data_IF_648313265753
#
_entry.id   IF_648313265753
#
_cell.length_a   1.000
_cell.length_b   1.000
_cell.length_c   1.000
_cell.angle_alpha   90.00
_cell.angle_beta   90.00
_cell.angle_gamma   90.00
#
_symmetry.space_group_name_H-M   'P 1'
#
loop_
_entity.id
_entity.type
_entity.pdbx_description
1 polymer ?
#
# COMPACT_ATOMS: atom_id res chain seq x y z
N UNK A 1 5.39 16.95 -11.82
CA UNK A 1 5.21 17.87 -10.83
C UNK A 1 6.05 18.73 -11.52
N UNK A 2 6.03 19.99 -11.71
CA UNK A 2 7.16 21.19 -12.32
C UNK A 2 7.94 21.51 -11.07
N UNK A 3 8.99 21.09 -11.15
CA UNK A 3 9.62 22.10 -9.80
C UNK A 3 9.78 23.22 -9.39
N UNK A 4 8.64 24.17 -9.66
CA UNK A 4 8.55 25.47 -9.79
C UNK A 4 7.25 25.75 -8.83
N UNK A 5 6.29 24.74 -8.26
CA UNK A 5 4.78 25.43 -8.18
C UNK A 5 5.11 25.22 -6.46
N UNK A 6 4.71 25.72 -5.59
CA UNK A 6 4.91 25.45 -4.05
C UNK A 6 3.87 26.33 -3.26
N UNK A 7 3.00 27.33 -3.72
CA UNK A 7 2.20 27.91 -2.78
C UNK A 7 1.30 28.01 -4.10
N UNK A 8 0.22 29.11 -3.37
CA UNK A 8 -0.92 29.92 -3.75
C UNK A 8 -0.97 31.07 -4.63
N UNK A 9 0.58 31.49 -5.29
CA UNK A 9 1.03 32.20 -5.99
C UNK A 9 1.25 31.46 -7.03
N UNK A 10 1.34 30.19 -7.46
CA UNK A 10 1.86 29.44 -8.17
C UNK A 10 0.09 29.18 -9.38
N UNK A 11 -0.72 29.88 -9.14
CA UNK A 11 -1.95 29.28 -9.72
C UNK A 11 -2.24 29.15 -11.53
N UNK A 12 -1.34 30.71 -11.20
CA UNK A 12 -1.17 30.51 -13.09
C UNK A 12 -0.05 29.59 -13.66
N UNK A 13 0.35 29.10 -13.29
CA UNK A 13 1.63 27.95 -13.44
C UNK A 13 1.07 26.79 -13.24
N UNK A 14 0.25 26.65 -12.41
CA UNK A 14 -0.57 25.54 -12.38
C UNK A 14 -1.69 25.22 -13.63
N UNK A 15 -2.51 26.12 -13.54
CA UNK A 15 -3.51 26.38 -14.66
C UNK A 15 -2.83 26.53 -16.29
N UNK A 16 -1.26 27.28 -16.18
CA UNK A 16 -0.93 26.74 -17.38
C UNK A 16 -0.21 24.69 -17.74
N UNK A 17 -0.02 24.66 -16.79
CA UNK A 17 0.33 23.43 -16.97
C UNK A 17 -0.63 22.17 -16.85
N UNK A 18 -1.91 23.03 -16.65
CA UNK A 18 -3.32 21.66 -16.49
C UNK A 18 -3.58 22.56 -17.87
N UNK A 19 -3.50 22.97 -18.67
CA UNK A 19 -4.16 23.27 -19.79
C UNK A 19 -3.26 22.53 -21.13
N UNK A 20 -1.90 23.14 -20.71
CA UNK A 20 -1.30 22.84 -22.11
C UNK A 20 -0.15 21.57 -21.88
N UNK A 21 0.09 21.64 -20.93
CA UNK A 21 0.64 19.95 -20.26
C UNK A 21 0.25 18.87 -20.09
N UNK A 22 0.80 17.85 -19.56
CA UNK A 22 0.65 16.31 -20.38
C UNK A 22 -0.56 15.61 -19.34
N UNK A 23 -1.06 16.77 -18.35
CA UNK A 23 -2.30 16.57 -17.27
C UNK A 23 -3.48 15.99 -18.25
N UNK A 24 -4.37 15.01 -17.70
CA UNK A 24 -5.37 14.94 -18.47
C UNK A 24 -5.36 13.79 -19.75
N UNK A 25 -4.78 13.29 -20.25
CA UNK A 25 -4.57 12.93 -21.19
C UNK A 25 -4.99 11.31 -21.08
N UNK A 26 -5.94 10.75 -22.23
CA UNK A 26 -6.24 9.47 -21.66
C UNK A 26 -4.84 8.27 -22.19
N UNK A 27 -5.05 7.56 -20.48
CA UNK A 27 -3.54 6.51 -20.68
C UNK A 27 -3.76 5.51 -21.86
N UNK A 28 -4.69 5.44 -22.35
CA UNK A 28 -4.83 4.50 -23.72
C UNK A 28 -4.42 5.15 -24.90
N UNK A 29 -4.26 6.58 -24.68
CA UNK A 29 -4.03 7.32 -26.00
C UNK A 29 -2.82 8.10 -25.99
N UNK A 30 -1.46 7.78 -24.99
CA UNK A 30 -0.87 8.40 -24.74
C UNK A 30 0.19 7.20 -24.78
N UNK A 31 1.49 7.52 -24.41
CA UNK A 31 2.84 7.17 -24.90
C UNK A 31 2.95 6.80 -23.01
N UNK A 32 2.24 5.96 -22.57
CA UNK A 32 2.24 5.43 -20.78
C UNK A 32 2.84 3.68 -21.54
N UNK A 33 3.99 3.83 -20.96
CA UNK A 33 4.63 2.50 -21.01
C UNK A 33 4.64 2.01 -19.42
N UNK A 34 3.80 2.13 -18.56
CA UNK A 34 3.76 2.03 -17.47
C UNK A 34 3.17 0.10 -17.58
N UNK A 35 3.45 -0.85 -16.89
CA UNK A 35 3.13 -2.45 -16.95
C UNK A 35 2.21 -2.28 -16.45
N UNK A 36 0.71 -2.87 -16.53
CA UNK A 36 -0.10 -3.55 -16.58
C UNK A 36 -0.09 -4.89 -15.66
N UNK A 37 0.78 -5.58 -15.50
CA UNK A 37 1.13 -6.54 -14.85
C UNK A 37 2.17 -6.87 -14.38
N UNK A 38 3.02 -6.58 -13.20
CA UNK A 38 4.40 -6.57 -12.55
C UNK A 38 4.12 -8.11 -11.84
N UNK A 39 5.03 -9.29 -11.80
CA UNK A 39 5.33 -10.20 -10.87
C UNK A 39 6.81 -10.30 -10.51
N UNK A 40 7.00 -10.06 -9.05
CA UNK A 40 8.38 -9.44 -8.07
C UNK A 40 8.80 -10.62 -7.89
N UNK A 41 9.78 -11.96 -8.14
CA UNK A 41 9.85 -12.78 -7.54
C UNK A 41 11.32 -12.63 -6.63
N UNK A 42 11.09 -12.58 -5.22
CA UNK A 42 12.54 -11.89 -4.29
C UNK A 42 12.86 -12.71 -3.01
N UNK A 43 14.34 -12.54 -2.94
CA UNK A 43 14.64 -13.28 -1.41
C UNK A 43 14.86 -12.19 -0.38
N UNK A 44 14.22 -12.27 0.43
CA UNK A 44 14.11 -11.61 1.37
C UNK A 44 15.43 -11.88 2.12
N UNK A 45 15.94 -11.25 3.34
CA UNK A 45 17.14 -11.92 4.07
C UNK A 45 16.62 -12.93 5.26
N UNK A 46 17.70 -13.43 5.51
CA UNK A 46 17.21 -14.84 6.24
C UNK A 46 16.47 -16.00 5.74
N UNK A 47 16.55 -15.76 4.15
CA UNK A 47 16.06 -16.98 3.06
C UNK A 47 14.75 -17.08 3.13
N UNK A 48 14.16 -15.99 3.27
CA UNK A 48 12.67 -15.69 3.31
C UNK A 48 12.05 -15.38 1.66
N UNK A 49 11.13 -16.25 0.87
CA UNK A 49 11.13 -15.98 -0.59
C UNK A 49 9.04 -15.10 -0.27
N UNK A 50 9.68 -14.34 -1.08
CA UNK A 50 8.27 -13.60 -1.72
C UNK A 50 8.16 -13.29 -3.68
N UNK A 51 6.61 -13.56 -3.50
CA UNK A 51 6.22 -12.63 -4.39
C UNK A 51 5.33 -11.97 -4.03
N UNK A 52 5.71 -10.89 -4.92
CA UNK A 52 4.57 -9.63 -5.38
C UNK A 52 3.99 -9.32 -6.71
N UNK A 53 2.35 -9.27 -6.95
CA UNK A 53 2.13 -9.33 -8.06
C UNK A 53 1.35 -8.35 -7.96
N UNK A 54 1.49 -7.32 -8.99
CA UNK A 54 0.19 -6.42 -9.29
C UNK A 54 0.03 -6.34 -10.68
N UNK A 55 -1.65 -6.17 -10.71
CA UNK A 55 -2.53 -6.17 -11.88
C UNK A 55 -3.53 -5.02 -12.00
N UNK A 56 -3.14 -4.35 -13.05
CA UNK A 56 -3.93 -3.40 -13.24
C UNK A 56 -5.39 -3.57 -13.41
N UNK A 57 -5.81 -4.42 -14.17
CA UNK A 57 -7.26 -5.04 -15.11
C UNK A 57 -7.72 -5.92 -14.19
N UNK A 58 -7.99 -5.92 -12.37
CA UNK A 58 -8.74 -6.83 -11.83
C UNK A 58 -10.05 -6.11 -11.19
N UNK A 59 -10.54 -6.83 -10.43
CA UNK A 59 -12.06 -6.47 -9.42
C UNK A 59 -11.24 -5.47 -8.93
N UNK A 60 -12.18 -4.46 -8.11
CA UNK A 60 -11.32 -3.52 -7.27
C UNK A 60 -11.75 -4.11 -6.04
N UNK A 61 -10.92 -4.40 -5.44
CA UNK A 61 -10.83 -5.49 -4.43
C UNK A 61 -9.60 -4.93 -3.33
N UNK A 62 -9.57 -5.28 -2.21
CA UNK A 62 -8.48 -4.90 -1.41
C UNK A 62 -7.44 -6.15 -1.53
N UNK A 63 -6.10 -5.73 -1.27
CA UNK A 63 -4.61 -6.01 -1.27
C UNK A 63 -4.73 -7.68 -0.52
N UNK A 64 -4.37 -9.01 -1.44
CA UNK A 64 -4.27 -10.24 -0.95
C UNK A 64 -3.18 -10.31 -0.51
N UNK A 65 -2.92 -11.15 0.64
CA UNK A 65 -1.82 -11.64 1.21
C UNK A 65 -2.00 -13.07 1.89
N UNK A 66 -0.85 -13.82 1.42
CA UNK A 66 -0.40 -15.17 2.11
C UNK A 66 0.80 -15.46 2.70
N UNK A 67 0.92 -16.09 3.97
CA UNK A 67 2.30 -15.94 4.72
C UNK A 67 2.73 -17.52 4.71
N UNK A 68 3.58 -18.05 4.81
CA UNK A 68 3.83 -19.73 5.06
C UNK A 68 4.76 -19.55 5.97
N UNK A 69 4.59 -20.71 7.28
CA UNK A 69 5.25 -21.24 8.14
C UNK A 69 5.49 -22.47 7.88
N UNK A 70 6.35 -23.07 8.70
CA UNK A 70 6.76 -24.57 9.07
C UNK A 70 5.55 -25.28 10.02
N UNK A 71 4.30 -24.06 10.98
CA UNK A 71 3.28 -24.55 11.66
C UNK A 71 1.77 -24.00 11.14
N UNK A 72 1.91 -23.77 9.93
CA UNK A 72 0.96 -22.85 9.71
C UNK A 72 0.70 -22.30 7.87
N UNK A 73 -0.17 -21.52 8.37
CA UNK A 73 -0.77 -20.46 7.04
C UNK A 73 -1.46 -19.75 7.73
N UNK A 74 -1.32 -18.04 6.71
CA UNK A 74 -1.99 -17.27 7.08
C UNK A 74 -2.56 -16.67 6.09
N UNK A 75 -3.70 -16.29 5.39
CA UNK A 75 -4.31 -15.49 4.47
C UNK A 75 -5.54 -14.49 4.76
N UNK A 76 -5.07 -13.32 4.49
CA UNK A 76 -5.06 -12.00 4.53
C UNK A 76 -6.32 -11.89 3.23
N UNK A 77 -7.57 -11.16 3.02
CA UNK A 77 -7.82 -10.53 2.03
C UNK A 77 -8.59 -9.35 2.47
N UNK A 78 -7.95 -8.84 3.02
CA UNK A 78 -8.83 -7.08 3.46
C UNK A 78 -9.87 -7.01 4.53
N UNK A 79 -10.44 -8.00 4.29
CA UNK A 79 -11.76 -8.06 5.11
C UNK A 79 -11.35 -8.77 6.17
N UNK A 80 -11.18 -9.93 6.21
CA UNK A 80 -10.68 -11.11 7.42
C UNK A 80 -9.23 -11.84 6.79
N UNK A 81 -8.64 -12.16 7.86
CA UNK A 81 -7.38 -12.84 8.11
C UNK A 81 -7.64 -14.37 8.86
N UNK A 82 -7.52 -15.23 8.04
CA UNK A 82 -7.93 -17.04 8.75
C UNK A 82 -6.61 -17.65 8.71
N UNK A 83 -6.42 -17.82 9.95
CA UNK A 83 -5.06 -18.41 10.31
C UNK A 83 -5.01 -20.17 10.52
N UNK A 84 -4.45 -20.75 10.21
CA UNK A 84 -4.35 -22.23 9.94
C UNK A 84 -3.17 -22.77 10.91
N UNK A 85 -3.20 -23.45 11.89
CA UNK A 85 -2.27 -23.69 12.88
C UNK A 85 -2.43 -25.57 12.72
N UNK A 86 -1.61 -26.20 12.38
CA UNK A 86 -0.75 -27.43 12.04
C UNK A 86 -0.75 -28.40 13.25
N UNK A 87 -0.42 -27.68 14.50
CA UNK A 87 -0.22 -28.44 15.83
C UNK A 87 -1.26 -29.00 16.21
N UNK A 88 -1.92 -27.94 15.98
CA UNK A 88 -3.28 -28.74 16.28
C UNK A 88 -4.98 -29.02 16.00
N UNK A 89 -4.60 -28.29 14.25
CA UNK A 89 -5.59 -28.20 13.50
C UNK A 89 -6.15 -27.46 13.33
N UNK A 90 -6.30 -26.26 13.94
CA UNK A 90 -6.83 -25.01 14.31
C UNK A 90 -7.13 -24.16 13.36
N UNK A 91 -8.06 -23.54 13.07
CA UNK A 91 -8.52 -22.59 11.98
C UNK A 91 -9.28 -21.32 12.55
N UNK A 92 -8.64 -20.01 12.88
CA UNK A 92 -8.91 -19.35 13.24
C UNK A 92 -9.37 -18.31 12.29
N UNK A 93 -10.71 -17.71 12.34
CA UNK A 93 -10.97 -16.32 11.24
C UNK A 93 -10.75 -15.03 12.39
N UNK A 94 -10.56 -13.37 11.82
CA UNK A 94 -10.59 -12.49 12.68
C UNK A 94 -11.03 -11.81 11.51
N UNK A 95 -12.13 -11.19 11.68
CA UNK A 95 -12.83 -9.86 11.20
C UNK A 95 -11.97 -9.06 11.14
N UNK A 96 -11.94 -8.15 10.18
CA UNK A 96 -10.96 -6.54 10.40
C UNK A 96 -12.68 -5.94 10.58
N UNK A 97 -12.40 -4.79 11.09
CA UNK A 97 -13.50 -3.69 10.92
C UNK A 97 -13.47 -2.92 9.76
N UNK A 98 -12.13 -3.31 8.84
CA UNK A 98 -12.40 -2.29 7.64
C UNK A 98 -13.49 -1.96 6.89
N UNK A 99 -13.56 -0.40 6.62
CA UNK A 99 -14.57 -0.01 5.58
C UNK A 99 -13.97 0.36 4.67
N UNK A 100 -14.38 0.22 3.62
CA UNK A 100 -14.16 0.50 2.26
C UNK A 100 -12.46 0.26 1.53
N UNK A 101 -12.55 -0.51 0.12
CA UNK A 101 -11.17 -0.40 -0.61
C UNK A 101 -10.58 0.44 -1.13
N UNK A 102 -11.38 1.61 -1.40
CA UNK A 102 -10.77 2.94 -2.23
C UNK A 102 -10.73 4.59 -1.56
N UNK A 103 -9.98 5.34 -2.03
CA UNK A 103 -10.11 6.25 -1.24
C UNK A 103 -11.55 6.75 -1.00
N UNK A 104 -12.59 6.56 -2.17
CA UNK A 104 -13.78 7.55 -1.65
C UNK A 104 -14.99 6.89 -0.21
N UNK A 105 -14.60 5.52 -0.28
CA UNK A 105 -15.20 4.74 0.66
C UNK A 105 -14.57 4.15 1.86
N UNK A 106 -13.65 5.03 2.05
CA UNK A 106 -12.46 4.84 3.18
C UNK A 106 -11.63 3.88 2.68
N UNK A 107 -10.37 3.84 3.33
CA UNK A 107 -8.80 3.54 3.40
C UNK A 107 -8.87 2.47 4.23
N UNK A 108 -9.81 1.21 4.58
CA UNK A 108 -10.20 0.21 5.50
C UNK A 108 -9.68 0.98 6.80
N UNK A 109 -9.82 1.36 7.64
CA UNK A 109 -9.69 2.36 8.54
C UNK A 109 -7.70 2.82 9.05
N UNK A 110 -7.05 2.40 8.04
CA UNK A 110 -5.30 1.70 8.49
C UNK A 110 -4.77 3.40 8.32
N UNK A 111 -5.43 4.49 7.62
CA UNK A 111 -5.37 5.56 7.42
C UNK A 111 -5.16 6.67 9.32
N UNK A 112 -6.33 6.15 9.62
CA UNK A 112 -6.67 7.43 11.00
C UNK A 112 -5.85 6.44 12.12
N UNK A 113 -5.61 5.03 11.69
CA UNK A 113 -5.02 4.30 13.09
C UNK A 113 -3.23 4.99 12.79
N UNK A 114 -2.88 4.59 11.36
CA UNK A 114 -1.47 5.18 11.04
C UNK A 114 -1.13 6.97 11.76
N UNK A 115 -2.33 8.07 11.59
CA UNK A 115 -2.19 9.46 12.00
C UNK A 115 -2.14 9.63 13.46
N UNK A 116 -3.04 8.41 13.93
CA UNK A 116 -3.22 8.50 15.31
C UNK A 116 -1.77 7.88 16.00
N UNK A 117 -1.52 6.65 15.57
CA UNK A 117 -0.11 6.34 16.15
C UNK A 117 1.25 7.60 15.78
N UNK A 118 1.28 8.09 14.72
CA UNK A 118 2.22 9.29 14.55
C UNK A 118 2.23 10.20 15.51
N UNK A 119 0.84 11.12 15.72
CA UNK A 119 0.56 12.30 16.70
C UNK A 119 0.92 11.49 18.42
N UNK A 120 0.93 9.83 18.51
CA UNK A 120 0.84 10.02 20.22
C UNK A 120 2.51 9.52 19.96
N UNK A 121 3.63 9.15 19.12
CA UNK A 121 4.75 9.26 19.26
C UNK A 121 4.87 10.50 19.38
N UNK A 122 4.84 11.97 18.96
CA UNK A 122 5.10 13.09 18.64
C UNK A 122 4.54 13.94 20.05
N UNK A 123 3.52 13.11 20.60
CA UNK A 123 2.72 13.80 21.63
C UNK A 123 3.76 13.29 23.00
N UNK A 124 3.83 12.20 22.69
CA UNK A 124 4.65 11.11 24.58
C UNK A 124 6.04 11.28 24.03
N UNK A 125 6.77 12.07 23.00
CA UNK A 125 8.19 11.26 22.88
C UNK A 125 8.23 10.11 22.66
N UNK A 126 7.90 8.73 22.76
CA UNK A 126 7.45 6.96 22.13
C UNK A 126 7.69 6.98 20.49
N UNK A 127 8.90 6.75 20.08
CA UNK A 127 9.28 6.44 19.05
C UNK A 127 8.70 4.83 18.59
N UNK A 128 8.33 4.22 19.78
CA UNK A 128 8.16 2.76 19.21
C UNK A 128 6.35 3.05 18.81
N UNK A 129 6.28 4.08 18.83
CA UNK A 129 4.54 3.82 17.85
C UNK A 129 4.29 4.18 16.30
N UNK A 130 5.61 4.19 16.26
CA UNK A 130 6.16 3.73 14.70
C UNK A 130 6.83 2.98 14.10
N UNK A 131 5.97 2.30 13.54
CA UNK A 131 6.33 0.46 13.32
C UNK A 131 7.49 0.50 11.81
N UNK A 132 7.09 1.41 10.76
CA UNK A 132 8.03 1.43 9.62
C UNK A 132 8.56 2.73 9.26
N UNK A 133 10.24 3.49 9.23
CA UNK A 133 10.86 4.49 9.39
C UNK A 133 11.40 4.86 7.86
N UNK A 134 11.73 5.73 7.77
CA UNK A 134 12.16 6.27 6.45
C UNK A 134 12.96 5.13 5.71
N UNK A 135 14.01 4.61 6.17
CA UNK A 135 14.93 3.62 5.41
C UNK A 135 13.62 2.47 5.29
N UNK A 136 13.03 1.94 5.93
CA UNK A 136 11.85 0.62 5.49
C UNK A 136 11.17 0.94 4.22
N UNK A 137 10.87 2.36 4.24
CA UNK A 137 9.73 2.75 3.37
C UNK A 137 10.89 2.62 2.09
N UNK A 138 11.64 3.11 2.31
CA UNK A 138 12.52 3.73 0.96
C UNK A 138 12.87 1.97 1.06
N UNK A 139 13.49 1.10 1.25
CA UNK A 139 13.26 -0.76 1.47
C UNK A 139 12.22 -1.38 0.51
N UNK A 140 11.23 -0.93 0.53
CA UNK A 140 9.81 -1.07 0.20
C UNK A 140 9.58 -0.92 -1.13
N UNK A 141 10.14 0.53 -1.33
CA UNK A 141 10.45 1.29 -2.78
C UNK A 141 10.99 -0.45 -4.05
N UNK A 142 12.21 -0.58 -3.28
CA UNK A 142 12.90 -1.39 -4.58
C UNK A 142 12.05 -2.55 -5.15
N UNK A 143 11.03 -2.78 -3.85
CA UNK A 143 10.37 -4.57 -4.69
C UNK A 143 9.58 -3.62 -5.66
N UNK A 144 9.44 -2.48 -6.06
CA UNK A 144 8.24 -2.01 -7.02
C UNK A 144 8.56 -1.43 -8.16
#
# INVERSE_FOLDING_TARGET
VTDRAHGPEDEAVLTEALRSGPYGRCVYHADNDVVDNQVVAMRLSGGITGTFTMSAFTEQTHRQTRIFGSHGWLRGDGERVTVHDFRDDTVTVHETEATGSNAAEGHGGGDTVLIASFVDALATGDLSRIRSGPLDSLGSHLAA
#
